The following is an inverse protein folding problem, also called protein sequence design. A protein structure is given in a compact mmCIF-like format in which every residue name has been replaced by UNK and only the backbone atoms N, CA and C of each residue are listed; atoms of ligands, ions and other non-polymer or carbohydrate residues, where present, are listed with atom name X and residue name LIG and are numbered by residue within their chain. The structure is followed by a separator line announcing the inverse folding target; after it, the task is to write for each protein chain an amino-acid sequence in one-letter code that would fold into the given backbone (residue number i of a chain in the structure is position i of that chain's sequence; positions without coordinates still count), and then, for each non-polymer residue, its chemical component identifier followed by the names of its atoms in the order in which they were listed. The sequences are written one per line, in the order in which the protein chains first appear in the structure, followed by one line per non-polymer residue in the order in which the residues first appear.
data_IF_404282319098
#
_entry.id   IF_404282319098
#
_cell.length_a   1.000
_cell.length_b   1.000
_cell.length_c   1.000
_cell.angle_alpha   90.00
_cell.angle_beta   90.00
_cell.angle_gamma   90.00
#
_symmetry.space_group_name_H-M   'P 1'
#
loop_
_entity.id
_entity.type
_entity.pdbx_description
1 polymer ?
#
# COMPACT_ATOMS: atom_id res chain seq x y z
N UNK A 1 13.88 -9.98 -0.08
CA UNK A 1 12.92 -10.01 0.88
C UNK A 1 12.14 -8.96 1.25
N UNK A 2 13.12 -7.44 1.04
CA UNK A 2 12.46 -6.84 2.25
C UNK A 2 11.20 -6.26 1.26
N UNK A 3 10.19 -6.45 -0.11
CA UNK A 3 9.28 -5.75 -1.08
C UNK A 3 8.28 -6.48 -0.24
N UNK A 4 8.67 -7.90 -0.05
CA UNK A 4 7.42 -8.70 0.43
C UNK A 4 7.10 -8.53 1.86
N UNK A 5 7.88 -8.13 3.34
CA UNK A 5 7.26 -7.26 4.51
C UNK A 5 7.08 -5.99 4.29
N UNK A 6 7.70 -5.37 3.21
CA UNK A 6 6.73 -4.25 2.87
C UNK A 6 5.16 -4.29 2.77
N UNK A 7 4.98 -5.22 1.73
CA UNK A 7 3.68 -5.40 1.48
C UNK A 7 2.95 -6.30 2.38
N UNK A 8 3.03 -7.01 3.00
CA UNK A 8 2.60 -7.79 4.04
C UNK A 8 2.55 -6.61 5.43
N UNK A 9 2.64 -5.65 5.60
CA UNK A 9 2.98 -4.92 6.62
C UNK A 9 1.87 -3.91 5.76
N UNK A 10 1.08 -3.26 4.82
CA UNK A 10 0.85 -2.22 3.91
C UNK A 10 -0.36 -3.15 4.02
N UNK A 11 -0.55 -4.53 3.87
CA UNK A 11 -2.12 -5.17 3.72
C UNK A 11 -2.61 -5.58 5.09
N UNK A 12 -1.73 -5.41 6.33
CA UNK A 12 -2.35 -5.51 7.92
C UNK A 12 -3.21 -3.99 7.86
N UNK A 13 -2.21 -3.00 7.08
CA UNK A 13 -3.02 -1.74 7.77
C UNK A 13 -4.57 -1.63 7.09
N UNK A 14 -4.38 -2.16 5.64
CA UNK A 14 -5.52 -1.71 4.92
C UNK A 14 -6.61 -2.77 5.48
N UNK A 15 -6.03 -3.91 5.82
CA UNK A 15 -7.46 -5.02 7.03
C UNK A 15 -7.49 -4.22 7.88
N UNK A 16 -7.03 -3.58 8.74
CA UNK A 16 -7.35 -3.09 10.08
C UNK A 16 -7.90 -1.95 10.34
N UNK A 17 -7.02 -1.03 9.65
CA UNK A 17 -7.85 1.07 9.71
C UNK A 17 -8.42 1.05 7.82
N UNK A 18 -8.04 0.01 7.14
CA UNK A 18 -8.72 0.62 5.78
C UNK A 18 -7.78 1.98 5.34
N UNK A 19 -6.90 1.98 6.07
CA UNK A 19 -5.60 3.30 5.65
C UNK A 19 -4.64 2.64 4.83
N UNK A 20 -4.07 2.89 3.75
CA UNK A 20 -2.82 3.17 3.30
C UNK A 20 -1.71 4.20 3.23
N UNK A 21 -0.45 3.76 3.93
CA UNK A 21 1.02 4.08 4.51
C UNK A 21 1.99 4.16 3.60
N UNK A 22 1.90 4.94 2.15
CA UNK A 22 2.97 4.51 1.63
C UNK A 22 4.14 5.02 1.88
N UNK A 23 4.48 6.12 2.69
CA UNK A 23 5.80 6.45 3.47
C UNK A 23 5.59 5.40 4.81
N UNK A 24 7.04 4.81 4.73
CA UNK A 24 6.78 3.49 5.96
C UNK A 24 7.26 4.00 7.14
N UNK A 25 7.05 3.50 8.24
CA UNK A 25 7.69 4.09 9.35
C UNK A 25 8.70 3.66 9.90
N UNK A 26 8.88 2.03 9.33
CA UNK A 26 10.07 1.03 9.52
C UNK A 26 11.01 1.15 8.69
N UNK A 27 11.23 2.07 8.08
CA UNK A 27 12.66 2.10 6.90
C UNK A 27 13.13 1.55 7.30
N UNK A 28 13.92 1.79 8.30
CA UNK A 28 15.20 0.90 9.04
C UNK A 28 15.04 -0.41 9.14
N UNK A 29 14.18 -0.97 9.06
CA UNK A 29 13.95 -2.72 9.56
C UNK A 29 13.89 -2.54 8.05
N UNK A 30 13.19 -2.45 6.82
CA UNK A 30 13.37 -2.71 6.30
C UNK A 30 14.77 -2.90 5.25
N UNK A 31 15.16 -1.63 5.70
CA UNK A 31 16.50 -1.55 4.79
C UNK A 31 17.72 -2.84 5.29
N UNK A 32 17.59 -3.20 6.70
CA UNK A 32 18.44 -4.23 7.10
C UNK A 32 18.19 -5.32 6.56
N UNK A 33 16.86 -5.45 6.07
CA UNK A 33 16.15 -7.01 5.79
C UNK A 33 16.97 -6.96 3.69
N UNK A 34 16.93 -5.46 3.55
CA UNK A 34 17.59 -5.66 1.84
C UNK A 34 19.33 -5.56 2.32
N UNK A 35 20.03 -5.19 3.44
CA UNK A 35 21.06 -5.68 3.33
C UNK A 35 21.53 -6.82 3.77
N UNK A 36 20.10 -7.76 3.68
CA UNK A 36 20.66 -9.21 4.02
C UNK A 36 21.24 -9.34 5.84
N UNK A 37 20.80 -8.29 6.70
CA UNK A 37 21.19 -8.56 7.96
C UNK A 37 20.71 -9.77 8.91
N UNK A 38 19.63 -10.24 8.26
CA UNK A 38 18.91 -11.49 8.80
C UNK A 38 19.20 -12.95 8.50
N UNK A 39 19.33 -13.69 8.80
CA UNK A 39 19.36 -15.40 8.17
C UNK A 39 17.81 -15.45 7.36
N UNK A 40 17.99 -15.98 6.40
CA UNK A 40 16.97 -16.74 5.28
C UNK A 40 15.43 -17.22 5.89
N UNK A 41 16.23 -18.57 6.27
CA UNK A 41 14.87 -19.48 7.26
C UNK A 41 14.06 -18.40 8.33
N UNK A 42 14.55 -17.40 9.07
CA UNK A 42 14.08 -16.56 9.88
C UNK A 42 13.37 -15.66 9.15
N UNK A 43 13.09 -15.10 8.15
CA UNK A 43 12.66 -14.17 7.34
C UNK A 43 11.51 -14.73 7.13
N UNK A 44 11.61 -16.14 6.13
CA UNK A 44 10.89 -16.98 6.10
C UNK A 44 9.72 -16.99 6.74
N UNK A 45 10.68 -18.04 7.93
CA UNK A 45 9.27 -18.28 9.13
C UNK A 45 8.13 -17.00 9.58
N UNK A 46 9.11 -15.70 9.44
CA UNK A 46 7.93 -14.01 9.71
C UNK A 46 7.17 -14.35 8.86
N UNK A 47 7.48 -14.30 7.53
CA UNK A 47 6.62 -13.99 6.98
C UNK A 47 5.35 -15.11 5.94
N UNK A 48 5.47 -16.12 6.29
CA UNK A 48 4.68 -17.14 6.69
C UNK A 48 3.19 -17.14 8.04
N UNK A 49 4.15 -16.63 8.98
CA UNK A 49 3.71 -16.41 10.43
C UNK A 49 2.26 -15.23 10.52
N UNK A 50 3.10 -13.99 9.36
CA UNK A 50 2.38 -12.65 9.17
C UNK A 50 1.19 -12.96 7.86
N UNK A 51 1.57 -13.93 6.98
CA UNK A 51 0.55 -14.17 5.78
C UNK A 51 -0.60 -15.37 6.48
N UNK A 52 -0.47 -15.53 7.71
CA UNK A 52 -1.32 -16.74 8.57
C UNK A 52 -2.16 -15.38 8.94
N UNK A 53 -1.28 -14.43 9.73
CA UNK A 53 -2.18 -13.37 10.52
C UNK A 53 -3.29 -12.87 9.42
N UNK A 54 -2.15 -12.08 8.39
CA UNK A 54 -3.16 -11.22 7.36
C UNK A 54 -4.61 -11.95 6.83
N UNK A 55 -4.45 -13.36 6.86
CA UNK A 55 -6.20 -14.25 6.48
C UNK A 55 -6.95 -13.63 7.63
N UNK A 56 -6.77 -14.11 8.74
CA UNK A 56 -7.46 -13.64 9.80
C UNK A 56 -8.11 -12.21 10.11
N UNK A 57 -6.99 -11.45 9.58
CA UNK A 57 -7.38 -10.64 9.72
C UNK A 57 -8.51 -9.75 8.29
N UNK A 58 -7.96 -9.68 7.61
CA UNK A 58 -9.06 -9.78 6.18
C UNK A 58 -10.58 -11.16 5.97
N UNK A 59 -10.25 -11.65 6.76
CA UNK A 59 -12.01 -12.63 7.20
C UNK A 59 -12.61 -11.64 8.10
N UNK A 60 -12.14 -10.77 8.88
CA UNK A 60 -12.90 -9.81 9.61
C UNK A 60 -13.06 -8.41 9.43
N UNK A 61 -12.28 -8.23 8.05
CA UNK A 61 -11.94 -7.01 7.67
C UNK A 61 -13.72 -6.08 7.29
N UNK A 62 -13.82 -5.10 6.84
CA UNK A 62 -15.20 -4.89 6.53
C UNK A 62 -15.34 -4.49 5.10
N UNK A 63 -14.06 -4.76 4.44
CA UNK A 63 -14.00 -4.56 2.96
C UNK A 63 -14.60 -5.81 2.37
N UNK A 64 -15.42 -5.17 1.20
CA UNK A 64 -15.80 -5.60 0.33
C UNK A 64 -15.21 -6.33 -0.48
N UNK A 65 -15.41 -7.68 -1.24
CA UNK A 65 -14.71 -8.43 -1.68
C UNK A 65 -15.12 -7.82 -2.83
N UNK A 66 -15.04 -7.09 -3.88
CA UNK A 66 -15.01 -5.94 -4.87
C UNK A 66 -14.95 -4.62 -4.65
N UNK A 67 -14.10 -4.06 -5.77
CA UNK A 67 -14.53 -2.37 -5.28
C UNK A 67 -15.47 -1.88 -6.24
N UNK A 68 -15.96 -1.15 -6.17
CA UNK A 68 -17.08 -0.78 -6.77
C UNK A 68 -16.34 0.76 -8.18
N UNK A 69 -15.88 -0.03 -9.73
CA UNK A 69 -15.98 -0.15 -10.73
C UNK A 69 -16.09 1.47 -11.11
N UNK A 70 -17.75 1.64 -11.14
CA UNK A 70 -18.11 2.81 -11.62
C UNK A 70 -17.36 4.23 -10.13
N UNK A 71 -17.69 4.07 -9.39
CA UNK A 71 -17.13 4.79 -8.37
C UNK A 71 -15.80 5.16 -8.81
N UNK A 72 -15.10 3.76 -9.17
CA UNK A 72 -13.47 4.12 -9.41
C UNK A 72 -13.42 5.42 -10.31
N UNK A 73 -13.97 4.74 -11.37
CA UNK A 73 -13.61 5.45 -12.73
C UNK A 73 -14.17 6.64 -13.04
N UNK A 74 -15.35 6.93 -11.69
CA UNK A 74 -15.61 8.88 -12.03
C UNK A 74 -14.97 9.34 -11.19
N UNK A 75 -14.20 8.64 -9.89
CA UNK A 75 -13.11 9.50 -9.36
C UNK A 75 -11.82 9.39 -10.25
N UNK A 76 -11.66 8.48 -11.11
CA UNK A 76 -10.13 8.71 -11.72
C UNK A 76 -10.64 9.95 -12.99
N UNK A 77 -11.36 10.33 -13.57
CA UNK A 77 -11.72 11.09 -14.54
C UNK A 77 -11.73 12.09 -13.62
N UNK A 78 -12.22 12.62 -12.37
CA UNK A 78 -12.25 13.61 -11.64
C UNK A 78 -10.97 13.90 -11.11
N UNK A 79 -9.74 13.20 -10.97
CA UNK A 79 -8.46 13.22 -11.04
C UNK A 79 -7.75 13.49 -12.34
N UNK A 80 -8.00 13.17 -12.96
CA UNK A 80 -7.52 13.52 -14.38
C UNK A 80 -7.99 15.14 -14.84
N UNK A 81 -9.46 15.67 -14.44
CA UNK A 81 -9.21 16.83 -14.89
C UNK A 81 -8.90 17.63 -13.89
N UNK A 82 -9.11 17.61 -12.62
CA UNK A 82 -8.51 18.79 -11.71
C UNK A 82 -7.02 19.16 -12.17
N UNK A 83 -6.42 17.62 -12.67
CA UNK A 83 -4.78 17.99 -12.79
C UNK A 83 -4.75 18.43 -14.16
N UNK A 84 -5.07 18.52 -15.37
CA UNK A 84 -5.40 19.12 -16.69
C UNK A 84 -5.71 20.38 -16.23
N UNK A 85 -6.93 21.08 -15.37
CA UNK A 85 -7.04 22.09 -15.37
C UNK A 85 -6.19 22.55 -14.35
N UNK A 86 -5.53 22.51 -13.28
CA UNK A 86 -4.52 22.92 -12.96
C UNK A 86 -3.40 23.41 -13.47
N UNK A 87 -2.92 22.02 -14.60
CA UNK A 87 -1.52 22.15 -15.49
C UNK A 87 -1.88 23.22 -16.67
N UNK A 88 -3.08 23.38 -17.30
CA UNK A 88 -3.51 24.26 -17.95
C UNK A 88 -3.10 25.75 -17.59
N UNK A 89 -3.57 26.09 -16.15
CA UNK A 89 -3.96 27.10 -15.43
C UNK A 89 -2.21 28.06 -14.98
N UNK A 90 -1.42 26.57 -14.62
CA UNK A 90 0.10 26.59 -14.18
C UNK A 90 0.88 27.34 -15.79
N UNK A 91 0.58 26.57 -17.30
CA UNK A 91 1.27 26.95 -18.16
C UNK A 91 0.76 27.98 -19.08
N UNK A 92 -0.52 28.66 -18.56
CA UNK A 92 -0.70 30.68 -18.99
C UNK A 92 -0.60 31.25 -18.00
N UNK A 93 0.15 31.30 -17.17
CA UNK A 93 0.83 31.97 -15.58
C UNK A 93 2.29 32.32 -16.16
N UNK A 94 2.90 30.87 -17.03
CA UNK A 94 4.46 30.69 -17.08
C UNK A 94 4.45 31.54 -18.51
N UNK A 95 3.95 31.73 -19.13
CA UNK A 95 3.54 33.04 -20.24
C UNK A 95 3.57 34.18 -19.90
#
# INVERSE_FOLDING_TARGET
MMHTFRLLAMAEEIATSGDLRVQRPNRDELLAIKAGTYPYEALLAKAKTWQSRLKSLFDQASLPERPDLEALEALLIRIRQQWYAQFYQDWSQAK
#
